data_IF_876312472860
#
_entry.id   IF_876312472860
#
_cell.length_a   1.000
_cell.length_b   1.000
_cell.length_c   1.000
_cell.angle_alpha   90.00
_cell.angle_beta   90.00
_cell.angle_gamma   90.00
#
_symmetry.space_group_name_H-M   'P 1'
#
loop_
_entity.id
_entity.type
_entity.pdbx_description
1 polymer ?
#
# COMPACT_ATOMS: atom_id res chain seq x y z
N UNK A 1 -10.48 33.01 -27.66
CA UNK A 1 -9.97 33.42 -26.17
C UNK A 1 -10.75 32.08 -25.09
N UNK A 2 -10.19 31.05 -25.04
CA UNK A 2 -10.44 29.99 -24.68
C UNK A 2 -9.51 29.70 -23.28
N UNK A 3 -9.96 30.28 -22.35
CA UNK A 3 -9.60 29.99 -21.15
C UNK A 3 -9.99 28.61 -20.27
N UNK A 4 -9.32 27.70 -20.76
CA UNK A 4 -9.55 26.48 -20.10
C UNK A 4 -9.46 26.50 -18.79
N UNK A 5 -9.79 27.05 -17.99
CA UNK A 5 -9.45 26.70 -16.25
C UNK A 5 -9.08 25.66 -16.03
N UNK A 6 -7.98 25.16 -15.31
CA UNK A 6 -7.32 24.01 -15.21
C UNK A 6 -7.72 23.74 -13.74
N UNK A 7 -9.15 23.06 -13.25
CA UNK A 7 -9.41 22.99 -12.22
C UNK A 7 -7.62 22.24 -11.57
N UNK A 8 -7.76 22.94 -10.47
CA UNK A 8 -6.87 22.15 -9.47
C UNK A 8 -7.42 20.66 -8.85
N UNK A 9 -6.16 19.99 -9.30
CA UNK A 9 -6.20 18.45 -8.94
C UNK A 9 -6.44 19.34 -7.29
N UNK A 10 -7.52 18.17 -6.72
CA UNK A 10 -7.25 18.43 -5.38
C UNK A 10 -6.27 17.97 -4.81
N UNK A 11 -5.79 18.42 -3.71
CA UNK A 11 -4.62 17.64 -3.29
C UNK A 11 -4.70 16.12 -2.50
N UNK A 12 -3.67 15.27 -2.12
CA UNK A 12 -3.76 14.23 -1.73
C UNK A 12 -3.35 14.35 0.21
N UNK A 13 -4.73 13.92 1.01
CA UNK A 13 -4.34 13.93 2.02
C UNK A 13 -3.11 13.37 2.62
N UNK A 14 -2.25 14.41 2.92
CA UNK A 14 -0.83 13.89 3.72
C UNK A 14 -0.93 14.14 5.31
N UNK A 15 -0.55 13.22 5.76
CA UNK A 15 -0.27 13.05 7.62
C UNK A 15 1.20 12.72 7.97
N UNK A 16 1.55 13.73 8.58
CA UNK A 16 3.27 13.73 9.09
C UNK A 16 2.94 14.01 10.42
N UNK A 17 4.19 13.09 10.67
CA UNK A 17 4.47 12.93 12.08
C UNK A 17 6.09 13.24 12.49
N UNK A 18 6.26 13.95 12.60
CA UNK A 18 8.18 14.18 13.37
C UNK A 18 8.79 13.26 14.12
N UNK A 19 9.58 12.56 14.18
CA UNK A 19 10.56 12.06 14.79
C UNK A 19 10.59 12.93 16.60
N UNK A 20 9.99 12.08 17.53
CA UNK A 20 10.60 12.69 19.09
C UNK A 20 12.28 12.82 19.03
N UNK A 21 12.89 13.41 18.88
CA UNK A 21 14.11 13.82 18.72
C UNK A 21 14.77 14.44 20.30
N UNK A 22 14.78 13.10 21.29
CA UNK A 22 15.43 13.41 22.38
C UNK A 22 16.94 12.50 22.47
N UNK A 23 17.93 12.47 21.85
CA UNK A 23 19.44 11.78 21.97
C UNK A 23 19.49 10.89 20.65
N UNK A 24 19.35 11.54 19.38
CA UNK A 24 20.01 10.61 18.13
C UNK A 24 21.05 11.95 17.58
N UNK A 25 22.02 10.83 17.42
CA UNK A 25 23.55 11.72 16.80
C UNK A 25 23.52 11.48 15.81
N UNK A 26 22.46 11.02 14.78
CA UNK A 26 22.27 11.25 13.38
C UNK A 26 20.42 10.53 13.36
N UNK A 27 19.99 11.18 12.37
CA UNK A 27 18.44 11.34 12.56
C UNK A 27 18.45 9.76 11.19
N UNK A 28 17.62 9.39 11.64
CA UNK A 28 16.87 7.93 11.47
C UNK A 28 16.13 8.35 10.12
N UNK A 29 16.00 7.46 8.72
CA UNK A 29 15.08 7.71 7.50
C UNK A 29 13.83 8.14 7.74
N UNK A 30 13.28 9.22 7.09
CA UNK A 30 12.01 8.86 6.89
C UNK A 30 11.20 7.69 6.71
N UNK A 31 10.01 7.51 6.67
CA UNK A 31 9.62 6.60 6.79
C UNK A 31 8.26 6.74 6.17
N UNK A 32 7.46 6.44 4.66
CA UNK A 32 6.36 6.53 4.18
C UNK A 32 5.63 5.28 3.80
N UNK A 33 4.55 5.35 4.37
CA UNK A 33 3.24 4.45 4.56
C UNK A 33 2.14 4.65 3.43
N UNK A 34 1.97 3.29 2.02
CA UNK A 34 1.32 3.41 1.53
C UNK A 34 0.28 1.92 1.59
N UNK A 35 -1.00 2.09 1.81
CA UNK A 35 -2.35 1.60 2.13
C UNK A 35 -2.30 0.50 0.99
N UNK A 36 -3.01 -0.66 1.09
CA UNK A 36 -3.70 -1.50 0.28
C UNK A 36 -4.98 -0.85 -0.16
N UNK A 37 -5.49 -1.86 -1.44
CA UNK A 37 -6.97 -1.53 -1.24
C UNK A 37 -8.18 -1.73 -0.57
N UNK A 38 -8.90 -0.65 -0.61
CA UNK A 38 -10.28 -0.14 0.26
C UNK A 38 -9.82 -0.54 1.59
N UNK A 39 -8.59 0.38 1.89
CA UNK A 39 -7.42 0.86 3.13
C UNK A 39 -7.56 2.79 3.31
N UNK A 40 -6.79 2.90 4.26
CA UNK A 40 -6.62 4.25 4.57
C UNK A 40 -5.19 4.39 5.41
N UNK A 41 -4.94 5.54 5.42
CA UNK A 41 -3.50 5.83 6.21
C UNK A 41 -3.69 5.94 7.42
N UNK A 42 -5.22 6.33 7.96
CA UNK A 42 -5.21 5.59 9.57
C UNK A 42 -5.14 4.28 9.72
N UNK A 43 -5.30 3.22 8.89
CA UNK A 43 -4.92 1.50 8.96
C UNK A 43 -3.17 1.69 10.10
N UNK A 44 -2.17 2.48 9.81
CA UNK A 44 -0.91 2.58 10.20
C UNK A 44 -0.96 3.48 11.47
N UNK A 45 -2.34 3.80 12.15
CA UNK A 45 -2.02 4.32 13.04
C UNK A 45 -1.36 3.57 14.75
N UNK A 46 -1.88 2.41 14.94
CA UNK A 46 -1.43 1.44 15.74
C UNK A 46 -0.14 1.02 15.64
N UNK A 47 0.69 0.98 14.71
CA UNK A 47 2.33 0.85 13.66
C UNK A 47 2.73 2.03 14.00
N UNK A 48 2.47 3.23 13.60
CA UNK A 48 3.16 4.48 14.11
C UNK A 48 3.26 4.92 15.46
N UNK A 49 2.21 4.56 16.56
CA UNK A 49 2.27 4.79 17.82
C UNK A 49 4.18 4.22 18.83
N UNK A 50 4.00 2.81 17.73
CA UNK A 50 5.49 1.88 17.67
C UNK A 50 6.93 2.81 17.45
N UNK A 51 6.45 3.84 16.78
CA UNK A 51 7.69 3.60 15.80
C UNK A 51 7.94 5.97 16.08
N UNK A 52 8.21 6.37 17.20
CA UNK A 52 7.64 7.37 17.84
C UNK A 52 9.33 8.66 17.34
N UNK A 53 9.97 7.75 17.46
CA UNK A 53 11.71 7.98 17.60
C UNK A 53 12.02 8.72 15.50
N UNK A 54 10.63 7.83 14.78
CA UNK A 54 10.83 7.82 13.48
C UNK A 54 9.75 9.03 12.67
N UNK A 55 10.98 9.94 11.80
CA UNK A 55 9.95 10.67 10.87
C UNK A 55 8.63 10.05 10.21
N UNK A 56 7.58 9.93 10.21
CA UNK A 56 6.13 9.22 9.48
C UNK A 56 5.83 10.18 8.67
N UNK A 57 5.36 9.27 7.33
CA UNK A 57 4.47 9.94 6.39
C UNK A 57 3.31 8.97 6.66
N UNK A 58 1.91 9.58 6.31
CA UNK A 58 1.22 8.54 5.61
C UNK A 58 0.12 9.51 5.08
N UNK A 59 -0.30 8.63 4.51
CA UNK A 59 -1.47 9.52 2.98
C UNK A 59 -2.56 8.70 2.45
N UNK A 60 -3.48 9.30 2.18
CA UNK A 60 -4.84 8.96 1.92
C UNK A 60 -4.52 8.38 0.26
N UNK A 61 -4.41 7.35 -0.34
CA UNK A 61 -4.07 7.13 -1.98
C UNK A 61 -5.50 7.82 -2.43
N UNK A 62 -5.46 8.27 -3.78
CA UNK A 62 -6.28 8.59 -4.80
C UNK A 62 -7.19 7.89 -4.81
N UNK A 63 -8.34 8.60 -4.62
CA UNK A 63 -10.07 7.85 -4.47
C UNK A 63 -10.14 7.14 -2.64
N UNK A 64 -9.47 7.22 -2.20
CA UNK A 64 -9.72 6.58 -0.57
C UNK A 64 -9.62 7.72 0.67
N UNK A 65 -10.26 7.50 1.36
CA UNK A 65 -10.26 8.49 2.70
C UNK A 65 -10.85 10.13 2.19
N UNK A 66 -9.81 11.09 2.95
CA UNK A 66 -9.78 12.05 2.32
C UNK A 66 -9.20 12.50 1.43
N UNK A 67 -8.43 11.59 0.34
CA UNK A 67 -8.49 11.94 -1.11
C UNK A 67 -9.34 11.42 -1.97
N UNK A 68 -10.67 11.00 -1.42
CA UNK A 68 -11.25 11.04 -2.34
C UNK A 68 -11.83 11.41 -3.57
N UNK A 69 -11.97 13.27 -3.30
CA UNK A 69 -12.23 13.67 -4.31
C UNK A 69 -10.83 14.68 -5.41
N UNK A 70 -9.81 13.75 -4.97
CA UNK A 70 -8.26 14.31 -5.17
C UNK A 70 -8.48 13.98 -7.25
N UNK A 71 -9.02 13.62 -7.37
CA UNK A 71 -9.31 13.56 -9.19
C UNK A 71 -9.27 11.85 -9.22
N UNK A 72 -9.38 11.20 -10.71
CA UNK A 72 -9.79 10.27 -11.10
C UNK A 72 -9.48 8.94 -10.55
N UNK A 73 -9.68 7.94 -10.51
CA UNK A 73 -8.87 6.57 -10.17
C UNK A 73 -7.92 6.77 -10.80
N UNK A 74 -6.67 6.11 -10.31
CA UNK A 74 -5.63 6.36 -11.14
C UNK A 74 -5.01 4.53 -11.39
N UNK A 75 -4.26 4.58 -12.64
CA UNK A 75 -3.46 3.51 -12.92
C UNK A 75 -2.33 3.14 -11.97
N UNK A 76 -1.28 2.57 -12.13
CA UNK A 76 -0.09 2.06 -11.54
C UNK A 76 1.17 3.06 -11.57
N UNK A 77 0.69 3.61 -12.88
CA UNK A 77 1.75 4.79 -13.33
C UNK A 77 1.69 6.10 -12.64
N UNK A 78 -0.03 6.38 -12.20
CA UNK A 78 -0.57 7.62 -11.51
C UNK A 78 0.02 7.39 -10.48
N UNK A 79 -0.51 6.20 -9.56
CA UNK A 79 -0.18 5.78 -8.29
C UNK A 79 1.48 5.97 -7.71
N UNK A 80 2.00 5.67 -8.72
CA UNK A 80 3.62 5.83 -8.38
C UNK A 80 4.20 7.59 -8.33
N UNK A 81 3.56 7.84 -9.31
CA UNK A 81 3.70 9.76 -9.48
C UNK A 81 3.07 10.23 -8.18
N UNK A 82 1.76 9.63 -7.75
CA UNK A 82 1.17 10.16 -6.41
C UNK A 82 2.25 10.22 -5.39
N UNK A 83 2.94 9.10 -5.36
CA UNK A 83 3.58 8.64 -4.17
C UNK A 83 4.89 9.47 -4.53
N UNK A 84 5.66 9.71 -5.53
CA UNK A 84 6.78 10.56 -5.27
C UNK A 84 6.45 11.91 -5.13
N UNK A 85 5.12 12.67 -5.72
CA UNK A 85 4.69 13.87 -5.14
C UNK A 85 4.47 14.17 -3.62
N UNK A 86 4.23 12.79 -2.74
CA UNK A 86 4.36 12.83 -1.26
C UNK A 86 6.05 12.44 -0.64
N UNK A 87 6.37 11.87 -1.51
CA UNK A 87 7.82 12.22 -1.27
C UNK A 87 8.57 13.54 -1.45
N UNK A 88 8.32 14.30 -2.55
CA UNK A 88 8.73 15.70 -2.16
C UNK A 88 10.17 15.88 -2.85
N UNK A 89 10.52 15.02 -3.11
CA UNK A 89 12.05 14.55 -3.53
C UNK A 89 13.42 14.45 -2.40
N UNK A 90 12.68 14.11 -1.34
CA UNK A 90 13.45 13.53 -0.80
C UNK A 90 13.60 11.95 -0.52
N UNK A 91 14.55 11.21 -0.13
CA UNK A 91 14.37 9.91 -0.12
C UNK A 91 14.06 9.26 1.27
N UNK A 92 13.53 7.82 1.18
CA UNK A 92 12.87 7.51 1.92
C UNK A 92 12.89 5.92 2.04
N UNK A 93 12.21 5.82 3.39
CA UNK A 93 11.92 4.51 3.33
C UNK A 93 10.37 3.59 2.91
N UNK A 94 10.40 3.04 1.79
CA UNK A 94 8.54 3.04 1.78
C UNK A 94 8.13 1.79 2.51
N UNK A 95 7.16 1.66 3.31
CA UNK A 95 6.35 0.33 3.75
C UNK A 95 4.89 0.83 3.19
N UNK A 96 4.91 -0.48 2.50
CA UNK A 96 3.64 -0.75 1.43
C UNK A 96 2.80 -2.29 2.18
N UNK A 97 1.52 -1.99 2.35
CA UNK A 97 0.19 -2.83 2.58
C UNK A 97 -0.38 -3.43 1.47
N UNK A 98 -0.11 -4.73 1.17
CA UNK A 98 -1.00 -5.24 -0.20
C UNK A 98 -0.86 -4.62 -1.24
N UNK A 99 -1.83 -3.82 -2.11
CA UNK A 99 -1.39 -3.20 -3.26
C UNK A 99 -0.18 -1.83 -3.10
N UNK A 100 -0.34 -1.34 -1.99
CA UNK A 100 0.70 -0.45 -1.64
C UNK A 100 2.28 -0.86 -1.46
N UNK A 101 2.04 -2.20 -1.53
CA UNK A 101 3.81 -2.87 -1.37
C UNK A 101 4.08 -3.41 -2.81
N UNK A 102 3.06 -3.42 -3.89
CA UNK A 102 3.71 -3.57 -5.41
C UNK A 102 3.67 -1.51 -5.97
N UNK A 103 2.87 -0.40 -5.49
CA UNK A 103 3.28 0.92 -5.52
C UNK A 103 4.92 1.04 -5.25
N UNK A 104 5.03 0.57 -3.77
CA UNK A 104 6.59 0.60 -3.13
C UNK A 104 7.43 0.23 -3.90
N UNK A 105 7.09 -0.73 -4.62
CA UNK A 105 7.99 -1.77 -5.23
C UNK A 105 8.59 -1.53 -6.36
N UNK A 106 7.48 -0.77 -7.26
CA UNK A 106 7.27 -0.19 -8.37
C UNK A 106 7.97 1.21 -9.09
N UNK A 107 7.67 2.18 -7.51
CA UNK A 107 8.30 3.07 -7.54
C UNK A 107 10.06 2.96 -7.35
N UNK A 108 10.65 2.26 -6.33
CA UNK A 108 11.98 1.73 -6.47
C UNK A 108 12.76 1.50 -7.49
N UNK A 109 11.64 0.64 -8.48
CA UNK A 109 12.30 -0.05 -9.92
C UNK A 109 12.43 1.50 -10.44
N UNK A 110 11.63 2.67 -10.75
CA UNK A 110 11.87 3.44 -11.77
C UNK A 110 11.91 4.84 -11.22
N UNK A 111 12.17 5.12 -9.64
CA UNK A 111 12.67 6.39 -8.95
C UNK A 111 13.59 5.81 -8.05
N UNK A 112 14.42 5.21 -7.92
CA UNK A 112 15.33 4.65 -7.54
C UNK A 112 16.57 5.48 -6.54
N UNK A 113 16.89 6.74 -7.09
CA UNK A 113 17.21 7.67 -6.10
C UNK A 113 16.44 8.29 -4.81
N UNK A 114 15.05 7.78 -5.16
CA UNK A 114 14.07 8.12 -4.11
C UNK A 114 13.62 7.43 -2.69
N UNK A 115 14.26 5.99 -3.47
CA UNK A 115 14.15 4.67 -2.60
C UNK A 115 15.22 4.23 -1.59
N UNK A 116 14.93 4.47 -0.10
CA UNK A 116 16.44 3.71 0.62
C UNK A 116 16.37 2.47 0.78
N UNK A 117 14.97 2.34 1.32
CA UNK A 117 14.71 1.15 1.45
C UNK A 117 13.15 0.62 1.06
N UNK A 118 12.59 -0.69 0.98
CA UNK A 118 11.63 -1.21 1.11
C UNK A 118 10.84 -2.42 1.96
N UNK A 119 10.04 -2.17 2.62
CA UNK A 119 9.19 -3.03 3.48
C UNK A 119 7.75 -3.34 2.71
N UNK A 120 7.59 -4.09 1.91
CA UNK A 120 7.04 -4.70 1.31
C UNK A 120 6.28 -6.23 1.83
N UNK A 121 4.72 -5.73 2.74
CA UNK A 121 3.91 -6.75 3.21
C UNK A 121 2.69 -7.59 2.26
N UNK A 122 2.78 -8.41 1.68
CA UNK A 122 2.21 -9.53 1.65
C UNK A 122 1.30 -8.82 -0.08
N UNK A 123 2.62 -7.71 -0.84
CA UNK A 123 2.04 -7.38 -2.17
C UNK A 123 1.70 -8.64 -2.78
N UNK A 124 0.69 -8.44 -3.70
CA UNK A 124 0.10 -9.38 -4.30
C UNK A 124 0.53 -9.44 -5.87
N UNK A 125 0.80 -10.89 -6.77
CA UNK A 125 1.44 -10.85 -7.54
C UNK A 125 0.63 -11.09 -8.89
N UNK A 126 -0.67 -11.22 -9.05
CA UNK A 126 -1.68 -11.43 -9.69
C UNK A 126 -1.45 -11.51 -11.55
N UNK A 127 -0.29 -11.02 -11.93
CA UNK A 127 0.73 -11.46 -13.18
C UNK A 127 1.03 -12.86 -13.45
N UNK A 128 1.11 -13.06 -12.22
CA UNK A 128 1.96 -14.89 -12.47
C UNK A 128 1.19 -15.64 -12.48
N UNK A 129 1.47 -16.68 -13.41
CA UNK A 129 0.43 -17.76 -13.62
C UNK A 129 0.23 -18.95 -12.58
N UNK A 130 0.88 -19.35 -11.77
CA UNK A 130 0.39 -19.88 -10.55
C UNK A 130 -1.05 -19.32 -9.75
N UNK A 131 -1.15 -17.33 -10.07
CA UNK A 131 -1.65 -16.53 -8.82
C UNK A 131 -3.43 -17.04 -9.33
N UNK A 132 -4.34 -17.22 -8.46
CA UNK A 132 -5.61 -17.95 -8.14
C UNK A 132 -6.46 -17.17 -9.30
N UNK A 133 -6.83 -17.64 -10.06
CA UNK A 133 -7.62 -17.18 -11.14
C UNK A 133 -9.25 -16.53 -10.66
N UNK A 134 -9.94 -16.91 -9.75
CA UNK A 134 -10.59 -17.02 -9.43
C UNK A 134 -10.70 -15.44 -8.78
N UNK A 135 -9.97 -15.03 -8.38
CA UNK A 135 -8.97 -13.51 -8.09
C UNK A 135 -9.67 -12.51 -9.65
N UNK A 136 -9.38 -13.17 -10.48
CA UNK A 136 -9.81 -12.52 -12.10
C UNK A 136 -11.13 -12.55 -12.65
N UNK A 137 -12.08 -13.77 -11.82
CA UNK A 137 -13.47 -14.46 -12.53
C UNK A 137 -14.44 -13.07 -12.15
N UNK A 138 -14.32 -12.72 -11.15
CA UNK A 138 -15.32 -11.62 -10.46
C UNK A 138 -14.65 -10.51 -10.93
N UNK A 139 -14.87 -10.06 -12.20
CA UNK A 139 -14.61 -9.02 -12.90
C UNK A 139 -15.75 -7.97 -12.96
N UNK A 140 -15.99 -7.23 -11.23
CA UNK A 140 -16.53 -6.14 -10.81
C UNK A 140 -15.96 -4.80 -12.32
N UNK A 141 -15.28 -4.97 -13.20
CA UNK A 141 -14.92 -4.10 -14.22
C UNK A 141 -16.04 -4.25 -15.36
N UNK A 142 -16.88 -5.30 -15.74
CA UNK A 142 -18.31 -5.57 -16.53
C UNK A 142 -18.92 -4.04 -16.10
N UNK A 143 -19.39 -4.36 -14.74
CA UNK A 143 -20.43 -3.93 -14.31
C UNK A 143 -19.93 -2.17 -14.87
N UNK A 144 -20.96 -1.97 -15.69
CA UNK A 144 -21.25 0.09 -15.67
C UNK A 144 -21.80 0.71 -14.64
N UNK A 145 -21.02 2.06 -14.48
CA UNK A 145 -21.46 3.04 -13.38
C UNK A 145 -21.30 3.00 -11.91
N UNK A 146 -21.56 4.40 -11.22
CA UNK A 146 -21.35 4.08 -10.08
C UNK A 146 -22.12 3.50 -9.03
N UNK A 147 -23.41 2.14 -9.64
CA UNK A 147 -23.54 1.66 -8.44
C UNK A 147 -23.14 0.55 -8.29
N UNK A 148 -23.16 0.14 -9.88
CA UNK A 148 -22.21 -0.87 -10.06
C UNK A 148 -20.73 -1.15 -9.04
N UNK A 149 -19.90 -0.13 -9.10
CA UNK A 149 -18.61 0.06 -8.12
C UNK A 149 -19.03 0.37 -6.93
N UNK A 150 -19.92 0.83 -6.57
CA UNK A 150 -20.28 0.83 -4.99
C UNK A 150 -21.04 -0.62 -4.48
N UNK A 151 -21.24 -1.34 -5.47
CA UNK A 151 -21.57 -2.54 -4.80
C UNK A 151 -20.37 -3.67 -5.05
N UNK A 152 -19.58 -3.46 -6.23
CA UNK A 152 -18.42 -4.15 -6.25
C UNK A 152 -17.51 -4.14 -4.79
N UNK A 153 -17.03 -3.02 -4.00
CA UNK A 153 -17.12 -2.41 -2.61
C UNK A 153 -17.88 -3.54 -1.82
N UNK A 154 -18.94 -3.34 -1.35
CA UNK A 154 -19.37 -4.30 -0.57
C UNK A 154 -19.32 -5.74 -0.71
N UNK A 155 -19.53 -5.99 -1.78
CA UNK A 155 -18.74 -7.45 -2.37
C UNK A 155 -17.67 -7.55 -1.66
N UNK A 156 -16.54 -6.92 -1.53
CA UNK A 156 -15.21 -7.07 -1.69
C UNK A 156 -14.98 -6.56 0.02
N UNK A 157 -15.28 -5.82 1.22
CA UNK A 157 -15.74 -5.82 2.14
C UNK A 157 -15.96 -7.11 2.99
N UNK A 158 -17.09 -7.49 2.64
CA UNK A 158 -17.99 -8.72 3.13
C UNK A 158 -16.99 -9.98 2.72
N UNK A 159 -16.08 -10.00 1.82
CA UNK A 159 -15.49 -10.87 1.79
C UNK A 159 -13.98 -10.77 2.90
N UNK A 160 -13.32 -9.66 3.12
CA UNK A 160 -12.74 -9.12 3.82
C UNK A 160 -12.89 -9.65 5.32
N UNK A 161 -13.48 -9.05 5.67
CA UNK A 161 -14.09 -8.64 6.99
C UNK A 161 -15.41 -9.07 7.05
N UNK A 162 -16.02 -10.59 6.85
CA UNK A 162 -17.07 -11.09 7.29
C UNK A 162 -18.60 -10.19 6.87
N UNK A 163 -19.64 -10.78 6.19
CA UNK A 163 -21.33 -10.36 6.34
C UNK A 163 -21.31 -9.85 7.88
N UNK A 164 -21.41 -10.43 8.91
CA UNK A 164 -22.02 -10.19 10.08
C UNK A 164 -21.42 -8.19 10.09
N UNK A 165 -19.96 -8.30 10.10
CA UNK A 165 -19.11 -7.27 10.32
C UNK A 165 -19.42 -6.22 9.67
N UNK A 166 -19.61 -6.52 8.21
CA UNK A 166 -20.09 -5.43 7.46
C UNK A 166 -21.37 -4.46 7.79
N UNK A 167 -22.16 -5.36 8.21
CA UNK A 167 -23.92 -5.13 8.79
C UNK A 167 -23.76 -3.99 9.98
N UNK A 168 -22.91 -4.69 10.94
CA UNK A 168 -22.75 -3.79 12.49
C UNK A 168 -21.91 -2.42 11.65
N UNK A 169 -21.23 -1.95 10.43
CA UNK A 169 -20.87 -0.80 10.53
C UNK A 169 -21.86 -0.07 10.28
N UNK A 170 -21.82 1.56 11.34
CA UNK A 170 -22.31 2.74 10.91
C UNK A 170 -22.60 3.15 9.26
N UNK A 171 -24.05 3.33 9.20
CA UNK A 171 -24.13 3.79 7.47
C UNK A 171 -23.60 4.17 6.72
N UNK A 172 -22.79 5.66 7.83
CA UNK A 172 -22.19 6.62 7.22
C UNK A 172 -21.05 5.89 6.50
N UNK A 173 -20.26 4.97 7.53
CA UNK A 173 -19.35 4.08 7.14
C UNK A 173 -19.64 3.30 5.94
N UNK A 174 -20.43 2.84 5.86
CA UNK A 174 -20.59 1.80 4.33
C UNK A 174 -20.91 2.74 3.38
N UNK A 175 -21.68 3.96 3.58
CA UNK A 175 -21.66 4.95 2.60
C UNK A 175 -20.63 5.45 1.85
N UNK A 176 -19.50 5.71 2.56
CA UNK A 176 -18.26 6.26 2.90
C UNK A 176 -17.33 5.01 2.00
N UNK A 177 -16.96 3.88 2.22
CA UNK A 177 -16.95 2.76 1.88
C UNK A 177 -17.21 2.54 0.12
N UNK A 178 -18.70 2.62 0.06
CA UNK A 178 -18.73 2.58 -1.21
C UNK A 178 -19.00 3.46 -2.33
N UNK A 179 -18.19 4.69 -1.80
CA UNK A 179 -17.87 5.66 -2.76
C UNK A 179 -16.75 5.56 -2.84
N UNK A 180 -16.10 4.90 -2.36
CA UNK A 180 -14.32 4.44 -2.53
C UNK A 180 -14.47 3.15 -4.11
N UNK A 181 -15.95 3.32 -4.73
CA UNK A 181 -15.79 1.82 -5.64
C UNK A 181 -14.55 2.35 -7.00
N UNK A 182 -14.50 3.22 -7.63
CA UNK A 182 -13.68 3.77 -8.88
C UNK A 182 -12.77 3.58 -8.25
N UNK A 183 -11.91 4.01 -7.00
CA UNK A 183 -10.80 3.33 -6.92
C UNK A 183 -10.58 2.20 -6.70
N UNK A 184 -11.41 1.25 -5.94
CA UNK A 184 -11.40 -0.32 -6.16
C UNK A 184 -11.36 -0.83 -7.60
N UNK A 185 -11.75 -0.33 -8.54
CA UNK A 185 -11.85 -1.02 -9.90
C UNK A 185 -10.46 -0.30 -10.35
N UNK A 186 -10.38 0.72 -10.42
CA UNK A 186 -8.65 1.23 -10.62
C UNK A 186 -7.36 0.02 -10.20
N UNK A 187 -7.67 0.38 -9.08
CA UNK A 187 -6.82 -0.97 -8.18
C UNK A 187 -6.62 -2.10 -8.26
N UNK A 188 -7.38 -2.94 -9.05
CA UNK A 188 -7.92 -4.17 -9.58
C UNK A 188 -7.16 -4.33 -10.98
N UNK A 189 -8.04 -3.64 -11.80
CA UNK A 189 -7.04 -3.11 -13.58
C UNK A 189 -5.64 -3.16 -13.58
N UNK A 190 -4.99 -2.05 -12.44
CA UNK A 190 -3.93 -2.03 -12.89
C UNK A 190 -2.85 -2.89 -12.39
N UNK A 191 -2.79 -4.09 -11.30
CA UNK A 191 -1.98 -4.99 -11.44
C UNK A 191 -2.27 -6.30 -12.19
N UNK A 192 -3.45 -6.89 -12.99
CA UNK A 192 -4.27 -7.50 -13.69
C UNK A 192 -3.70 -7.58 -14.91
N UNK A 193 -3.33 -6.16 -15.66
CA UNK A 193 -3.32 -6.12 -17.35
C UNK A 193 -1.28 -6.41 -17.23
N UNK A 194 -0.82 -6.41 -16.48
CA UNK A 194 0.75 -6.13 -16.85
C UNK A 194 1.51 -6.65 -15.93
N UNK A 195 2.70 -7.34 -15.79
CA UNK A 195 3.57 -7.00 -14.73
C UNK A 195 4.17 -5.52 -14.39
N UNK A 196 3.55 -5.75 -12.56
CA UNK A 196 3.74 -4.31 -12.04
C UNK A 196 5.35 -3.56 -11.98
N UNK A 197 6.09 -4.16 -11.89
CA UNK A 197 7.54 -4.18 -11.76
C UNK A 197 8.78 -5.41 -12.37
N UNK A 198 9.87 -5.22 -12.77
CA UNK A 198 11.03 -6.33 -12.35
C UNK A 198 11.74 -6.02 -11.12
N UNK A 199 11.34 -7.03 -10.41
CA UNK A 199 12.02 -7.42 -9.19
C UNK A 199 13.25 -7.69 -9.22
N UNK A 200 14.40 -8.00 -10.45
CA UNK A 200 15.83 -7.66 -11.10
C UNK A 200 16.21 -6.27 -10.67
N UNK A 201 15.39 -5.39 -11.43
CA UNK A 201 15.69 -4.16 -11.53
C UNK A 201 15.69 -3.08 -9.97
N UNK A 202 15.37 -3.76 -9.35
CA UNK A 202 15.31 -3.09 -7.98
C UNK A 202 16.46 -2.98 -7.29
N UNK A 203 17.18 -1.54 -6.85
CA UNK A 203 18.34 -1.55 -6.53
C UNK A 203 18.47 -1.60 -5.07
N UNK A 204 17.50 -1.19 -4.24
CA UNK A 204 17.78 -0.94 -2.81
C UNK A 204 17.13 -2.08 -2.10
N UNK A 205 17.61 -2.36 -0.98
CA UNK A 205 17.05 -3.38 -0.02
C UNK A 205 15.56 -3.88 0.35
N UNK A 206 15.39 -4.66 -0.14
CA UNK A 206 14.11 -5.02 0.03
C UNK A 206 13.28 -6.37 1.26
N UNK A 207 12.83 -5.79 2.34
CA UNK A 207 12.36 -6.48 3.34
C UNK A 207 10.94 -6.90 3.20
N UNK A 208 10.79 -8.61 2.57
CA UNK A 208 9.31 -8.88 2.16
C UNK A 208 8.73 -9.12 3.65
N UNK A 209 7.51 -9.35 3.88
CA UNK A 209 6.80 -9.75 5.36
C UNK A 209 5.42 -10.54 4.43
N UNK A 210 5.25 -11.59 5.44
CA UNK A 210 3.91 -12.44 5.50
C UNK A 210 3.37 -13.00 6.79
N UNK A 211 2.15 -12.52 7.06
CA UNK A 211 1.69 -13.46 8.32
C UNK A 211 1.94 -15.42 7.90
N UNK A 212 1.86 -15.82 9.03
CA UNK A 212 1.77 -17.32 8.94
C UNK A 212 0.67 -17.67 8.77
N UNK A 213 -0.27 -17.04 9.39
CA UNK A 213 -1.77 -17.22 9.34
C UNK A 213 -2.57 -17.34 7.74
N UNK A 214 -1.76 -16.57 7.14
CA UNK A 214 -2.30 -16.04 6.13
C UNK A 214 -2.69 -16.60 4.69
N UNK A 215 -3.39 -16.54 3.84
CA UNK A 215 -3.63 -17.55 2.48
C UNK A 215 -2.04 -17.55 1.80
N UNK A 216 -2.42 -19.41 1.39
CA UNK A 216 -0.68 -20.11 0.63
C UNK A 216 -0.79 -18.94 -0.46
N UNK A 217 -1.31 -18.13 -1.16
CA UNK A 217 -0.90 -17.62 -2.76
C UNK A 217 0.48 -15.68 -1.83
N UNK A 218 -0.35 -15.52 -0.81
CA UNK A 218 0.67 -14.25 -0.14
C UNK A 218 2.27 -15.24 0.22
N UNK A 219 2.03 -16.05 1.36
CA UNK A 219 3.04 -16.95 1.70
C UNK A 219 3.70 -16.90 0.58
N UNK A 220 3.63 -17.21 -0.59
CA UNK A 220 4.41 -18.21 -2.11
C UNK A 220 4.81 -16.61 -2.50
N UNK A 221 4.06 -15.57 -2.53
CA UNK A 221 3.88 -14.30 -3.30
C UNK A 221 5.70 -13.45 -2.34
N UNK A 222 5.23 -13.78 -1.41
CA UNK A 222 6.24 -13.42 -0.59
C UNK A 222 7.96 -14.07 -0.56
N UNK A 223 7.84 -15.16 -0.76
CA UNK A 223 9.03 -16.12 -0.74
C UNK A 223 9.37 -15.66 -1.71
N UNK A 224 8.66 -15.98 -3.19
CA UNK A 224 9.45 -15.61 -4.33
C UNK A 224 9.75 -14.15 -4.38
N UNK A 225 8.91 -13.44 -4.41
CA UNK A 225 9.61 -11.82 -3.97
C UNK A 225 10.42 -11.59 -3.70
N UNK A 226 10.68 -12.45 -2.13
CA UNK A 226 12.00 -12.38 -1.76
C UNK A 226 13.28 -12.57 -2.40
N UNK A 227 12.89 -14.09 -3.11
CA UNK A 227 14.05 -14.95 -3.92
C UNK A 227 14.37 -13.74 -5.31
N UNK A 228 13.58 -13.04 -5.75
CA UNK A 228 13.81 -12.68 -6.93
C UNK A 228 14.29 -10.79 -6.96
N UNK A 229 14.44 -10.43 -5.79
CA UNK A 229 15.08 -9.21 -5.77
C UNK A 229 16.58 -9.29 -5.51
N UNK A 230 17.33 -8.33 -5.86
CA UNK A 230 18.88 -8.48 -5.46
C UNK A 230 19.49 -8.59 -4.44
N UNK A 231 18.67 -7.81 -3.05
CA UNK A 231 18.81 -7.71 -1.74
C UNK A 231 17.64 -8.13 -1.04
N UNK A 232 17.36 -9.00 -1.43
CA UNK A 232 15.56 -9.95 -0.68
C UNK A 232 16.05 -9.99 0.73
N UNK A 233 15.05 -9.86 2.16
CA UNK A 233 14.85 -10.21 3.02
C UNK A 233 13.58 -10.93 3.47
N UNK A 234 13.16 -12.34 3.67
CA UNK A 234 12.25 -12.54 4.00
C UNK A 234 11.44 -12.39 5.86
N UNK A 235 11.00 -11.91 6.34
CA UNK A 235 10.36 -11.74 7.34
C UNK A 235 8.97 -12.51 7.47
N UNK A 236 8.49 -13.82 8.32
CA UNK A 236 7.44 -13.83 8.90
C UNK A 236 6.77 -13.54 9.93
N UNK A 237 5.31 -13.08 10.20
CA UNK A 237 4.90 -13.24 11.26
C UNK A 237 3.79 -13.41 12.04
N UNK A 238 4.45 -14.53 13.15
CA UNK A 238 3.78 -15.52 13.45
C UNK A 238 2.00 -15.16 13.95
N UNK A 239 1.06 -16.17 13.48
CA UNK A 239 -0.46 -16.05 13.82
C UNK A 239 -0.68 -14.89 12.73
N UNK A 240 -0.07 -14.03 12.60
CA UNK A 240 -0.45 -12.60 11.12
C UNK A 240 -1.43 -13.34 10.11
N UNK A 241 -2.32 -12.59 9.60
CA UNK A 241 -2.59 -12.81 8.39
C UNK A 241 -2.90 -11.36 8.00
N UNK A 242 -3.48 -11.30 6.43
CA UNK A 242 -3.34 -9.88 5.85
C UNK A 242 -3.41 -8.73 6.38
N UNK A 243 -3.94 -8.41 7.01
CA UNK A 243 -4.43 -7.55 8.46
C UNK A 243 -3.01 -7.19 9.68
N UNK A 244 -2.42 -7.97 9.34
CA UNK A 244 -1.06 -7.77 10.73
C UNK A 244 -0.75 -6.24 10.71
N UNK A 245 -0.87 -5.02 9.84
CA UNK A 245 -0.31 -4.10 10.68
C UNK A 245 -1.52 -3.19 11.64
N UNK A 246 -2.41 -3.89 11.61
CA UNK A 246 -3.78 -3.42 13.29
C UNK A 246 -3.81 -4.71 13.71
N UNK A 247 -3.91 -5.95 13.62
CA UNK A 247 -4.19 -7.13 14.15
C UNK A 247 -2.76 -7.52 15.23
N UNK A 248 -1.50 -7.22 14.28
CA UNK A 248 -0.05 -7.56 15.00
C UNK A 248 0.69 -6.41 15.16
N UNK A 249 0.27 -5.28 15.59
CA UNK A 249 1.38 -4.34 15.47
C UNK A 249 2.44 -3.58 15.83
N UNK A 250 3.01 -4.28 16.99
CA UNK A 250 4.58 -4.59 17.35
C UNK A 250 5.02 -5.36 16.25
N UNK A 251 4.79 -6.84 16.08
CA UNK A 251 5.99 -7.22 14.54
C UNK A 251 5.75 -6.51 13.67
N UNK A 252 4.32 -5.82 13.19
CA UNK A 252 4.91 -4.81 12.09
C UNK A 252 5.28 -3.33 12.28
N UNK A 253 5.87 -2.97 13.43
CA UNK A 253 6.56 -2.08 13.82
C UNK A 253 7.97 -3.18 13.85
N UNK A 254 8.19 -3.63 14.54
CA UNK A 254 9.58 -4.50 14.04
C UNK A 254 9.96 -4.84 12.69
N UNK A 255 9.27 -5.19 11.54
CA UNK A 255 9.29 -5.36 10.43
C UNK A 255 9.13 -4.17 9.11
N UNK A 256 8.52 -2.80 10.36
CA UNK A 256 8.96 -1.30 9.54
C UNK A 256 10.55 -1.44 10.14
N UNK A 257 11.13 -1.15 11.19
CA UNK A 257 12.61 -1.01 11.78
C UNK A 257 13.41 -1.96 10.87
N UNK A 258 12.89 -3.39 10.68
CA UNK A 258 14.30 -3.69 9.92
C UNK A 258 14.39 -3.20 8.22
N UNK A 259 13.40 -2.76 7.99
CA UNK A 259 14.01 -1.76 6.39
C UNK A 259 14.66 -0.51 6.52
N UNK A 260 14.20 -0.29 7.96
CA UNK A 260 15.06 1.38 8.22
C UNK A 260 16.44 1.24 8.48
N UNK A 261 16.81 -0.30 8.79
CA UNK A 261 18.30 -0.52 9.73
C UNK A 261 18.68 -1.02 8.34
N UNK A 262 18.43 -1.66 7.25
CA UNK A 262 19.06 -2.26 6.00
C UNK A 262 19.46 -0.57 5.37
N UNK A 263 18.51 0.19 5.29
CA UNK A 263 18.37 1.48 4.90
C UNK A 263 19.58 2.36 4.96
N UNK A 264 20.00 2.10 6.13
CA UNK A 264 21.73 2.70 6.81
C UNK A 264 22.60 1.79 6.68
N UNK A 265 23.05 0.52 6.43
CA UNK A 265 24.10 -0.47 6.18
C UNK A 265 24.02 0.09 4.42
N UNK A 266 23.18 0.20 3.90
CA UNK A 266 23.56 0.26 2.12
C UNK A 266 24.29 1.32 1.69
N UNK A 267 24.62 2.40 3.09
CA UNK A 267 25.44 3.70 2.28
C UNK A 267 27.01 3.33 2.43
#
# INVERSE_FOLDING_TARGET
MNGAGRRRQAELAVYRHAASTEGASRPAPRVVFVHGTLDRAAAFLKVARRLPDLELVRYDRRGYGRSLESGEAADLDAMVADLVEVLGGEPAVLVGHSLGGVIALATAEREPPLVLAVAAFEAPMPWVPWWPERSRLEDPLSAGGPEAAASAVERFMRRVIGDERWEQLPRSTQAQRRAEGRALLADLRSVRTRQAYDPAAIGCPVVVGCGTATAHRHRRAAEELAASVRDGELLRIPGASHDAHTSHPDEFAAFVRRAVERASTGR
#
